data_IF_365057014862
#
_entry.id   IF_365057014862
#
_cell.length_a   1.000
_cell.length_b   1.000
_cell.length_c   1.000
_cell.angle_alpha   90.00
_cell.angle_beta   90.00
_cell.angle_gamma   90.00
#
_symmetry.space_group_name_H-M   'P 1'
#
loop_
_entity.id
_entity.type
_entity.pdbx_description
1 polymer ?
#
# COMPACT_ATOMS: atom_id res chain seq x y z
N UNK A 1 -5.54 -4.64 -13.19
CA UNK A 1 -5.28 -4.93 -12.19
C UNK A 1 -5.99 -5.55 -11.25
N UNK A 2 -6.90 -6.93 -11.60
CA UNK A 2 -7.17 -7.64 -10.47
C UNK A 2 -6.62 -8.57 -9.74
N UNK A 3 -6.65 -8.53 -8.41
CA UNK A 3 -6.27 -9.21 -7.39
C UNK A 3 -7.62 -10.21 -6.48
N UNK A 4 -7.46 -11.31 -6.77
CA UNK A 4 -8.52 -12.22 -5.84
C UNK A 4 -7.50 -12.75 -4.56
N UNK A 5 -7.78 -12.49 -3.67
CA UNK A 5 -7.55 -13.66 -2.55
C UNK A 5 -8.64 -14.48 -1.89
N UNK A 6 -8.50 -15.30 -1.98
CA UNK A 6 -9.02 -16.37 -0.55
C UNK A 6 -8.43 -17.01 0.64
N UNK A 7 -8.35 -16.49 1.73
CA UNK A 7 -7.63 -16.95 2.77
C UNK A 7 -8.43 -17.51 3.53
N UNK A 8 -8.26 -19.09 3.89
CA UNK A 8 -8.90 -19.88 4.25
C UNK A 8 -8.19 -20.30 5.46
N UNK A 9 -8.33 -19.94 7.01
CA UNK A 9 -7.61 -20.29 7.69
C UNK A 9 -8.60 -21.38 8.87
N UNK A 10 -8.59 -22.53 8.34
CA UNK A 10 -9.43 -23.83 8.83
C UNK A 10 -8.04 -24.57 9.74
N UNK A 11 -7.79 -24.81 10.82
CA UNK A 11 -7.64 -25.97 11.37
C UNK A 11 -8.64 -26.84 11.33
N UNK A 12 -8.53 -28.16 11.04
CA UNK A 12 -9.35 -28.94 11.53
C UNK A 12 -9.35 -29.08 12.67
N UNK A 13 -10.23 -28.48 13.63
CA UNK A 13 -10.55 -28.65 15.07
C UNK A 13 -10.47 -29.80 15.25
N UNK A 14 -9.24 -30.73 15.46
CA UNK A 14 -9.28 -32.21 16.25
C UNK A 14 -10.24 -32.07 17.11
N UNK A 15 -11.88 -32.56 17.15
CA UNK A 15 -12.61 -32.78 18.06
C UNK A 15 -12.21 -33.86 18.79
N UNK A 16 -11.69 -33.67 19.98
CA UNK A 16 -11.17 -34.47 20.91
C UNK A 16 -12.26 -34.58 22.36
N UNK A 17 -12.45 -35.86 22.41
CA UNK A 17 -13.39 -36.12 23.46
C UNK A 17 -13.11 -36.33 24.30
N UNK A 18 -13.20 -35.15 25.60
CA UNK A 18 -12.52 -35.45 27.02
C UNK A 18 -13.60 -35.68 28.04
N UNK A 19 -13.68 -36.64 29.05
CA UNK A 19 -14.06 -36.89 30.17
C UNK A 19 -13.70 -35.86 31.49
N UNK A 20 -14.77 -35.32 31.87
CA UNK A 20 -14.05 -34.98 33.24
C UNK A 20 -13.47 -36.07 34.26
N UNK A 21 -12.13 -35.65 34.72
CA UNK A 21 -11.02 -36.67 35.75
C UNK A 21 -12.59 -37.25 36.61
N UNK A 22 -13.16 -36.32 37.46
CA UNK A 22 -14.28 -36.97 38.31
C UNK A 22 -15.24 -38.04 37.91
N UNK A 23 -15.16 -38.24 36.99
CA UNK A 23 -16.25 -39.32 36.03
C UNK A 23 -15.63 -39.96 36.01
N UNK A 24 -14.20 -40.41 36.03
CA UNK A 24 -13.50 -41.72 35.80
C UNK A 24 -13.59 -42.56 36.73
N UNK A 25 -14.33 -44.15 36.38
CA UNK A 25 -14.92 -45.09 37.49
C UNK A 25 -13.33 -45.39 37.93
N UNK A 26 -12.97 -44.85 39.31
CA UNK A 26 -11.33 -44.99 39.96
C UNK A 26 -11.20 -46.29 41.32
N UNK A 27 -12.24 -46.78 40.78
CA UNK A 27 -12.50 -48.12 41.65
C UNK A 27 -13.65 -49.67 41.01
N UNK A 28 -13.00 -50.19 39.63
CA UNK A 28 -13.70 -51.12 39.61
C UNK A 28 -12.53 -52.06 39.79
N UNK A 29 -12.53 -52.79 40.86
CA UNK A 29 -10.91 -53.58 40.97
C UNK A 29 -11.17 -54.92 40.44
N UNK A 30 -11.68 -55.07 39.49
CA UNK A 30 -11.45 -56.06 38.39
C UNK A 30 -10.92 -55.98 37.47
N UNK A 31 -10.12 -54.57 37.47
CA UNK A 31 -9.43 -53.72 36.02
C UNK A 31 -7.86 -53.44 36.75
N UNK A 32 -7.26 -53.91 36.27
CA UNK A 32 -5.61 -53.80 36.46
C UNK A 32 -5.33 -53.00 35.45
N UNK A 33 -5.21 -51.94 35.73
CA UNK A 33 -4.67 -50.98 34.62
C UNK A 33 -3.15 -50.28 34.53
N UNK A 34 -2.31 -50.49 33.86
CA UNK A 34 -1.09 -49.76 33.71
C UNK A 34 -0.79 -48.52 33.14
N UNK A 35 -0.20 -47.34 34.32
CA UNK A 35 -0.38 -46.29 34.25
C UNK A 35 0.62 -46.14 33.45
N UNK A 36 1.71 -46.85 32.59
CA UNK A 36 2.45 -46.44 31.54
C UNK A 36 1.36 -46.59 30.06
N UNK A 37 0.54 -47.40 30.08
CA UNK A 37 0.01 -47.43 28.74
C UNK A 37 -0.72 -47.10 28.82
N UNK A 38 -1.54 -45.98 29.87
CA UNK A 38 -3.41 -45.90 29.86
C UNK A 38 -4.36 -46.99 29.54
N UNK A 39 -3.62 -48.37 29.25
CA UNK A 39 -4.71 -49.23 29.00
C UNK A 39 -5.67 -49.58 30.25
N UNK A 40 -7.04 -49.86 30.30
CA UNK A 40 -7.98 -50.38 30.79
C UNK A 40 -8.45 -49.02 31.53
N UNK A 41 -8.49 -47.86 31.47
CA UNK A 41 -9.59 -46.87 31.65
C UNK A 41 -11.14 -46.48 31.29
N UNK A 42 -11.77 -47.06 32.22
CA UNK A 42 -13.53 -47.01 31.49
C UNK A 42 -14.16 -45.88 32.10
N UNK A 43 -15.09 -45.39 30.74
CA UNK A 43 -15.95 -44.58 31.25
C UNK A 43 -16.98 -44.63 31.27
N UNK A 44 -17.64 -43.94 32.06
CA UNK A 44 -19.07 -44.40 33.21
C UNK A 44 -20.09 -44.42 31.61
N UNK A 45 -20.39 -43.80 30.46
CA UNK A 45 -20.89 -43.50 29.62
C UNK A 45 -20.31 -42.96 28.08
N UNK A 46 -20.88 -42.64 27.07
CA UNK A 46 -20.37 -42.01 26.11
C UNK A 46 -21.02 -40.48 26.35
N UNK A 47 -22.17 -41.07 27.09
CA UNK A 47 -23.02 -39.03 27.37
C UNK A 47 -22.34 -38.34 28.34
N UNK A 48 -20.76 -38.80 29.43
CA UNK A 48 -20.31 -37.92 30.00
C UNK A 48 -19.13 -37.25 28.92
N UNK A 49 -19.18 -38.14 27.74
CA UNK A 49 -17.76 -37.21 26.80
C UNK A 49 -18.22 -35.73 26.59
N UNK A 50 -17.32 -35.19 27.05
CA UNK A 50 -18.02 -33.28 26.27
C UNK A 50 -16.62 -33.08 24.86
N UNK A 51 -17.51 -33.04 24.23
CA UNK A 51 -16.62 -32.96 22.37
C UNK A 51 -16.21 -31.17 23.01
N UNK A 52 -14.57 -31.39 23.17
CA UNK A 52 -14.03 -29.81 22.88
C UNK A 52 -13.06 -29.74 21.51
N UNK A 53 -13.24 -28.95 21.33
CA UNK A 53 -12.83 -28.03 19.96
C UNK A 53 -11.22 -27.72 20.51
N UNK A 54 -10.09 -28.42 20.33
CA UNK A 54 -8.54 -28.22 20.42
C UNK A 54 -8.24 -27.06 20.07
N UNK A 55 -8.48 -25.79 20.21
CA UNK A 55 -7.83 -24.73 19.07
C UNK A 55 -8.01 -23.58 20.21
N UNK A 56 -6.86 -23.29 20.40
CA UNK A 56 -6.33 -22.36 21.33
C UNK A 56 -6.47 -21.08 20.60
N UNK A 57 -7.60 -20.63 21.13
CA UNK A 57 -8.15 -19.01 21.23
C UNK A 57 -8.35 -18.34 20.05
N UNK A 58 -8.39 -19.42 18.40
CA UNK A 58 -8.96 -18.56 17.40
C UNK A 58 -9.89 -19.14 16.37
N UNK A 59 -11.17 -18.47 17.03
CA UNK A 59 -12.03 -19.39 15.79
C UNK A 59 -11.56 -19.48 14.27
N UNK A 60 -11.73 -20.42 14.18
CA UNK A 60 -11.74 -21.02 12.18
C UNK A 60 -12.78 -19.66 11.56
N UNK A 61 -12.23 -19.59 9.91
CA UNK A 61 -12.83 -18.42 9.47
C UNK A 61 -12.27 -18.73 7.83
N UNK A 62 -13.19 -18.24 7.31
CA UNK A 62 -13.21 -18.09 6.13
C UNK A 62 -13.01 -16.69 5.23
N UNK A 63 -12.39 -16.20 4.79
CA UNK A 63 -12.08 -15.03 3.97
C UNK A 63 -11.85 -14.76 3.03
N UNK A 64 -12.73 -13.80 1.92
CA UNK A 64 -12.63 -13.52 0.21
C UNK A 64 -12.28 -12.07 0.25
N UNK A 65 -11.48 -11.59 -0.39
CA UNK A 65 -10.97 -10.20 -0.87
C UNK A 65 -10.93 -10.48 -2.35
N UNK A 66 -11.47 -9.39 -2.80
CA UNK A 66 -11.15 -9.15 -4.02
C UNK A 66 -10.92 -7.57 -4.39
N UNK A 67 -10.13 -7.43 -5.20
CA UNK A 67 -9.46 -5.92 -5.14
C UNK A 67 -9.25 -5.79 -6.76
N UNK A 68 -9.54 -4.66 -7.33
CA UNK A 68 -9.91 -4.09 -8.72
C UNK A 68 -9.50 -2.63 -8.22
N UNK A 69 -8.11 -2.47 -9.28
CA UNK A 69 -7.62 -0.81 -9.62
C UNK A 69 -7.34 -0.61 -10.94
N UNK A 70 -7.72 0.04 -11.90
CA UNK A 70 -7.20 0.48 -13.00
C UNK A 70 -7.03 2.04 -12.62
N UNK A 71 -5.49 2.37 -12.97
CA UNK A 71 -5.34 3.90 -13.77
C UNK A 71 -4.68 4.40 -14.68
N UNK A 72 -4.61 5.13 -15.25
CA UNK A 72 -4.12 5.89 -16.60
C UNK A 72 -3.15 7.11 -16.34
N UNK A 73 -2.47 7.21 -17.22
CA UNK A 73 -2.01 8.55 -17.06
C UNK A 73 -1.73 8.88 -18.73
N UNK A 74 -1.77 10.20 -19.11
CA UNK A 74 -1.38 10.94 -19.85
C UNK A 74 -0.51 11.68 -19.91
N UNK A 75 0.46 12.10 -21.01
CA UNK A 75 1.11 13.11 -20.79
C UNK A 75 1.39 13.72 -22.18
N UNK A 76 1.50 14.80 -22.42
CA UNK A 76 1.37 15.95 -23.76
C UNK A 76 2.33 16.84 -23.52
N UNK A 77 3.60 16.55 -24.10
CA UNK A 77 4.96 17.49 -23.80
C UNK A 77 5.31 18.30 -25.24
N UNK A 78 5.42 19.50 -24.97
CA UNK A 78 6.23 20.34 -25.96
C UNK A 78 7.35 21.38 -26.25
N UNK A 79 8.43 20.87 -26.55
CA UNK A 79 9.94 21.90 -26.23
C UNK A 79 10.64 22.11 -26.92
N UNK A 80 11.02 23.90 -26.62
CA UNK A 80 11.72 24.43 -27.51
C UNK A 80 12.88 24.63 -27.72
N UNK A 81 14.36 24.23 -27.97
CA UNK A 81 15.61 24.78 -27.85
C UNK A 81 15.91 25.70 -29.01
N UNK A 82 16.75 26.76 -28.33
CA UNK A 82 17.17 27.61 -29.50
C UNK A 82 18.75 28.40 -28.95
N UNK A 83 19.61 28.49 -29.73
CA UNK A 83 21.05 29.57 -29.41
C UNK A 83 20.88 30.40 -30.42
N UNK A 84 21.39 31.36 -29.24
CA UNK A 84 21.69 32.96 -30.30
C UNK A 84 23.07 33.09 -30.22
N UNK A 85 23.95 32.93 -30.81
CA UNK A 85 25.48 33.66 -29.97
C UNK A 85 25.70 32.30 -28.74
N UNK A 86 25.72 33.54 -27.68
CA UNK A 86 26.31 33.09 -26.37
C UNK A 86 24.42 32.68 -25.43
N UNK A 87 23.62 32.71 -26.03
CA UNK A 87 22.37 32.81 -25.17
C UNK A 87 22.06 30.93 -25.54
N UNK A 88 21.73 30.68 -24.68
CA UNK A 88 20.97 29.04 -25.26
C UNK A 88 19.94 29.00 -24.23
N UNK A 89 18.80 29.46 -24.83
CA UNK A 89 17.06 29.34 -24.46
C UNK A 89 16.33 28.05 -24.30
N UNK A 90 15.93 27.37 -23.68
CA UNK A 90 15.23 26.29 -23.60
C UNK A 90 13.90 26.20 -22.90
N UNK A 91 12.63 26.13 -23.57
CA UNK A 91 11.49 25.75 -22.79
C UNK A 91 10.89 24.52 -22.67
N UNK A 92 10.40 24.17 -21.78
CA UNK A 92 9.10 22.90 -21.92
C UNK A 92 8.41 23.25 -21.09
N UNK A 93 7.18 23.13 -22.21
CA UNK A 93 5.67 22.72 -21.32
C UNK A 93 4.76 21.74 -21.16
N UNK A 94 4.77 20.99 -20.25
CA UNK A 94 4.05 19.74 -20.76
C UNK A 94 2.37 19.95 -19.87
N UNK A 95 1.79 18.71 -20.21
CA UNK A 95 0.42 18.73 -19.46
C UNK A 95 0.27 17.08 -18.93
N UNK A 96 -0.17 16.83 -17.89
CA UNK A 96 0.10 15.26 -17.08
C UNK A 96 -1.73 15.55 -16.76
N UNK A 97 -2.40 14.63 -17.09
CA UNK A 97 -3.42 13.76 -16.42
C UNK A 97 -3.15 12.35 -15.64
N UNK A 98 -3.63 12.55 -14.50
CA UNK A 98 -3.86 10.94 -13.88
C UNK A 98 -5.22 10.86 -13.74
N UNK A 99 -5.80 9.55 -13.52
CA UNK A 99 -6.70 8.88 -12.50
C UNK A 99 -6.31 7.63 -12.32
N UNK A 100 -6.95 7.05 -11.17
CA UNK A 100 -6.98 6.29 -10.25
C UNK A 100 -8.32 5.96 -9.98
N UNK A 101 -9.02 4.27 -10.22
CA UNK A 101 -9.91 4.14 -9.61
C UNK A 101 -9.83 2.51 -8.75
N UNK A 102 -9.88 2.55 -7.67
CA UNK A 102 -9.62 1.50 -6.96
C UNK A 102 -10.74 0.74 -5.83
N UNK A 103 -11.38 -0.55 -6.28
CA UNK A 103 -12.14 -0.83 -5.11
C UNK A 103 -11.83 -2.26 -4.55
N UNK A 104 -11.97 -2.34 -3.34
CA UNK A 104 -11.93 -3.45 -2.27
C UNK A 104 -13.59 -3.86 -1.79
N UNK A 105 -13.75 -5.27 -2.25
CA UNK A 105 -14.08 -6.09 -1.03
C UNK A 105 -13.90 -7.14 -0.87
N UNK A 106 -14.55 -6.84 0.70
CA UNK A 106 -13.99 -8.42 1.92
C UNK A 106 -14.91 -8.50 2.31
N UNK A 107 -15.08 -9.88 2.21
CA UNK A 107 -16.17 -10.51 3.15
C UNK A 107 -15.58 -12.03 4.02
N UNK A 108 -15.48 -12.57 5.46
CA UNK A 108 -15.29 -12.75 6.40
C UNK A 108 -16.50 -13.44 7.07
N UNK A 109 -16.34 -14.68 7.44
CA UNK A 109 -17.29 -15.74 8.49
C UNK A 109 -17.06 -16.76 8.98
N UNK A 110 -17.19 -16.25 9.99
CA UNK A 110 -16.68 -17.74 11.31
C UNK A 110 -17.33 -19.03 11.52
N UNK A 111 -16.55 -20.14 12.14
CA UNK A 111 -17.52 -20.89 12.60
C UNK A 111 -17.81 -21.60 10.62
N UNK A 112 -16.82 -21.84 9.83
CA UNK A 112 -17.60 -22.78 8.90
C UNK A 112 -17.78 -23.86 8.88
N UNK A 113 -18.69 -24.77 8.66
CA UNK A 113 -19.07 -25.96 9.28
C UNK A 113 -18.12 -27.37 8.15
N UNK A 114 -17.61 -26.66 7.17
CA UNK A 114 -17.03 -27.77 5.90
C UNK A 114 -16.14 -27.02 5.57
N UNK A 115 -14.65 -27.85 5.56
CA UNK A 115 -13.59 -27.03 4.72
C UNK A 115 -13.36 -28.04 3.26
N UNK A 116 -13.64 -27.80 2.96
CA UNK A 116 -13.64 -27.71 1.06
C UNK A 116 -12.76 -27.58 0.24
N UNK A 117 -11.44 -26.86 0.87
CA UNK A 117 -10.71 -26.14 -0.05
C UNK A 117 -11.25 -25.07 -0.61
N UNK A 118 -11.92 -24.46 -0.47
CA UNK A 118 -12.70 -23.02 -0.75
C UNK A 118 -13.99 -23.60 -1.95
N UNK A 119 -14.32 -24.83 -2.26
CA UNK A 119 -15.39 -26.04 -3.26
C UNK A 119 -16.74 -24.89 -2.59
N UNK A 120 -16.91 -25.45 -1.70
CA UNK A 120 -18.36 -24.93 -0.96
C UNK A 120 -18.25 -24.06 0.62
N UNK A 121 -18.86 -23.15 0.53
CA UNK A 121 -19.04 -22.58 2.10
C UNK A 121 -20.39 -22.32 2.47
N UNK A 122 -20.25 -23.18 3.77
CA UNK A 122 -21.67 -23.49 4.77
C UNK A 122 -21.09 -22.56 5.72
N UNK A 123 -21.53 -22.05 6.73
CA UNK A 123 -21.18 -21.00 7.89
C UNK A 123 -22.43 -21.65 8.74
N UNK A 124 -21.75 -21.56 10.30
CA UNK A 124 -23.33 -22.04 11.26
C UNK A 124 -23.83 -21.03 10.90
N UNK A 125 -25.24 -21.06 12.17
CA UNK A 125 -26.16 -20.55 12.28
C UNK A 125 -25.61 -19.10 13.15
N UNK A 126 -24.31 -19.92 14.33
CA UNK A 126 -23.62 -18.57 15.08
C UNK A 126 -22.54 -17.77 14.48
N UNK A 127 -22.29 -18.09 13.24
CA UNK A 127 -20.98 -17.72 12.52
C UNK A 127 -21.10 -16.02 12.16
N UNK A 128 -20.16 -15.36 13.02
CA UNK A 128 -20.09 -13.37 12.62
C UNK A 128 -19.91 -13.81 11.32
N UNK A 129 -20.54 -12.86 10.43
CA UNK A 129 -20.24 -11.72 9.31
C UNK A 129 -19.37 -10.55 8.99
N UNK A 130 -18.92 -10.60 8.71
CA UNK A 130 -18.07 -9.21 8.27
C UNK A 130 -17.61 -8.90 6.49
N UNK A 131 -18.80 -7.88 6.28
CA UNK A 131 -18.15 -7.13 5.04
C UNK A 131 -17.75 -5.97 5.06
N UNK A 132 -16.89 -5.86 4.34
CA UNK A 132 -15.94 -3.74 4.22
C UNK A 132 -16.43 -4.47 2.83
N UNK A 133 -16.57 -3.01 1.93
CA UNK A 133 -16.40 -2.82 0.57
C UNK A 133 -15.99 -0.78 0.90
N UNK A 134 -14.58 -1.05 0.06
CA UNK A 134 -14.59 0.65 -0.18
C UNK A 134 -13.97 0.76 -1.77
N UNK A 135 -14.06 2.20 -1.82
CA UNK A 135 -13.79 2.60 -2.82
C UNK A 135 -13.34 3.77 -3.07
N UNK A 136 -12.12 4.02 -3.70
CA UNK A 136 -11.08 4.97 -3.60
C UNK A 136 -10.52 5.36 -5.27
N UNK A 137 -11.37 6.60 -5.20
CA UNK A 137 -11.05 7.32 -6.65
C UNK A 137 -10.00 8.60 -6.42
N UNK A 138 -9.21 8.68 -7.17
CA UNK A 138 -8.52 9.92 -7.46
C UNK A 138 -8.08 10.52 -8.98
N UNK A 139 -8.34 11.72 -9.45
CA UNK A 139 -7.43 11.99 -10.14
C UNK A 139 -6.61 13.63 -10.17
N UNK A 140 -5.74 13.77 -10.76
CA UNK A 140 -5.26 14.54 -11.02
C UNK A 140 -5.06 15.60 -12.15
N UNK A 141 -4.41 16.73 -12.58
CA UNK A 141 -4.43 17.68 -13.92
C UNK A 141 -3.02 18.13 -13.22
N UNK A 142 -1.90 18.10 -14.18
CA UNK A 142 -0.90 19.01 -13.70
C UNK A 142 -0.82 20.31 -15.57
N UNK A 143 -0.21 21.07 -15.20
CA UNK A 143 0.43 22.09 -15.90
C UNK A 143 1.90 22.39 -15.25
N UNK A 144 2.55 22.53 -16.39
CA UNK A 144 4.35 22.35 -15.97
C UNK A 144 4.99 23.46 -16.83
N UNK A 145 5.40 24.23 -16.81
CA UNK A 145 6.24 25.17 -17.41
C UNK A 145 7.79 25.15 -16.85
N UNK A 146 8.74 24.93 -17.95
CA UNK A 146 10.40 25.18 -17.67
C UNK A 146 10.77 26.32 -18.43
N UNK A 147 11.61 26.83 -18.32
CA UNK A 147 12.19 27.57 -19.01
C UNK A 147 13.85 27.62 -18.32
N UNK A 148 14.78 27.50 -19.60
CA UNK A 148 16.11 27.91 -18.64
C UNK A 148 17.03 28.75 -19.78
N UNK A 149 17.86 29.25 -19.32
CA UNK A 149 18.47 30.03 -19.92
C UNK A 149 20.23 30.22 -19.32
N UNK A 150 20.91 30.13 -20.73
CA UNK A 150 22.29 30.17 -20.38
C UNK A 150 22.65 31.13 -20.98
N UNK A 151 24.15 31.92 -20.70
CA UNK A 151 24.67 33.23 -21.17
C UNK A 151 26.00 32.74 -21.18
N UNK A 152 26.98 32.47 -22.47
CA UNK A 152 28.37 32.03 -22.95
C UNK A 152 28.72 30.42 -21.59
N UNK A 153 27.51 29.48 -21.27
CA UNK A 153 27.64 28.37 -20.64
C UNK A 153 28.41 28.18 -19.15
N UNK A 154 28.24 30.21 -18.79
CA UNK A 154 28.74 30.24 -17.39
C UNK A 154 27.56 30.57 -16.51
N UNK A 155 26.62 31.73 -17.22
CA UNK A 155 25.75 31.50 -15.90
C UNK A 155 24.39 30.76 -16.34
N UNK A 156 24.36 30.49 -15.33
CA UNK A 156 22.74 29.50 -15.61
C UNK A 156 20.92 29.94 -14.82
N UNK A 157 20.62 29.81 -15.52
CA UNK A 157 18.95 30.13 -14.89
C UNK A 157 17.53 29.33 -14.93
N UNK A 158 17.16 29.27 -14.33
CA UNK A 158 15.99 27.71 -14.45
C UNK A 158 14.65 28.74 -13.64
N UNK A 159 13.60 28.80 -14.29
CA UNK A 159 12.46 28.77 -13.36
C UNK A 159 11.82 27.73 -14.33
N UNK A 160 10.72 27.15 -13.01
CA UNK A 160 10.10 26.03 -13.10
C UNK A 160 8.52 26.59 -12.54
N UNK A 161 7.43 26.02 -13.05
CA UNK A 161 5.82 26.91 -12.35
C UNK A 161 5.32 25.15 -12.83
N UNK A 162 4.90 24.55 -11.69
CA UNK A 162 3.63 23.99 -11.42
C UNK A 162 2.50 23.76 -11.03
N UNK A 163 1.45 24.32 -11.98
CA UNK A 163 0.00 24.25 -11.47
C UNK A 163 -0.64 22.97 -11.56
N UNK A 164 -1.24 22.52 -10.11
CA UNK A 164 -1.42 21.36 -10.00
C UNK A 164 -3.19 21.31 -9.43
N UNK A 165 -3.97 20.21 -9.72
CA UNK A 165 -5.33 20.28 -9.55
C UNK A 165 -4.91 18.73 -9.04
N UNK A 166 -5.88 18.94 -7.62
CA UNK A 166 -6.04 17.22 -7.53
C UNK A 166 -7.66 17.08 -7.00
N UNK A 167 -8.03 15.97 -7.38
CA UNK A 167 -9.57 15.80 -6.36
C UNK A 167 -9.83 15.13 -5.29
N UNK A 168 -8.73 14.97 -4.17
CA UNK A 168 -8.32 15.07 -3.15
C UNK A 168 -8.80 16.31 -2.37
N UNK A 169 -8.66 17.37 -2.64
CA UNK A 169 -9.21 18.37 -2.11
C UNK A 169 -10.62 19.14 -2.56
N UNK A 170 -11.25 20.03 -1.54
CA UNK A 170 -12.61 20.56 -1.95
C UNK A 170 -12.24 21.42 -3.38
N UNK A 171 -13.61 21.48 -3.82
CA UNK A 171 -13.82 22.13 -5.02
C UNK A 171 -13.64 23.74 -5.16
N UNK A 172 -13.20 23.71 -4.04
CA UNK A 172 -12.95 25.31 -4.47
C UNK A 172 -11.09 25.43 -3.95
N UNK A 173 -10.71 24.72 -3.75
CA UNK A 173 -9.20 24.13 -3.38
C UNK A 173 -8.16 23.08 -4.27
N UNK A 174 -9.02 23.14 -5.34
CA UNK A 174 -8.15 21.97 -6.34
C UNK A 174 -7.20 22.16 -6.46
N UNK A 175 -6.63 23.52 -6.84
CA UNK A 175 -5.58 24.08 -7.92
C UNK A 175 -4.36 24.71 -6.31
N UNK A 176 -3.42 24.28 -7.14
CA UNK A 176 -1.88 24.27 -6.13
C UNK A 176 -0.64 24.98 -6.84
N UNK A 177 -0.18 26.02 -6.55
CA UNK A 177 1.11 26.52 -7.95
C UNK A 177 2.19 26.63 -6.93
N UNK A 178 2.92 25.69 -7.31
CA UNK A 178 4.27 25.19 -7.17
C UNK A 178 5.22 25.68 -8.10
N UNK A 179 6.32 27.13 -7.67
CA UNK A 179 7.01 27.70 -8.47
C UNK A 179 8.33 27.94 -7.84
N UNK A 180 9.03 27.45 -8.48
CA UNK A 180 10.95 27.30 -8.18
C UNK A 180 11.61 28.04 -9.24
N UNK A 181 13.19 28.69 -8.52
CA UNK A 181 13.62 29.52 -9.55
C UNK A 181 15.37 28.95 -8.76
N UNK A 182 15.99 28.58 -10.05
CA UNK A 182 16.94 28.35 -9.53
C UNK A 182 18.20 29.34 -10.62
N UNK A 183 19.35 29.60 -10.01
CA UNK A 183 20.83 29.98 -10.55
C UNK A 183 21.46 29.54 -10.35
N UNK A 184 22.91 29.37 -10.96
CA UNK A 184 23.81 28.77 -11.33
C UNK A 184 25.28 29.49 -12.16
N UNK A 185 26.48 29.69 -11.70
CA UNK A 185 27.27 30.36 -12.01
C UNK A 185 28.50 29.51 -11.94
N UNK A 186 29.49 29.53 -13.45
CA UNK A 186 30.30 28.22 -13.73
C UNK A 186 31.86 29.15 -13.26
N UNK A 187 32.05 29.49 -12.20
CA UNK A 187 33.31 30.32 -12.16
C UNK A 187 34.66 29.81 -12.67
N UNK A 188 34.84 28.64 -13.08
CA UNK A 188 36.17 27.67 -13.72
C UNK A 188 36.27 28.21 -14.73
N UNK A 189 34.79 28.92 -15.92
CA UNK A 189 34.65 29.38 -17.25
C UNK A 189 35.09 31.16 -17.09
N UNK A 190 35.63 31.84 -15.89
CA UNK A 190 35.84 32.97 -15.56
C UNK A 190 37.35 33.48 -16.14
N UNK A 191 37.47 34.51 -17.02
CA UNK A 191 38.87 34.59 -17.54
C UNK A 191 39.71 35.01 -16.32
N UNK A 192 39.34 35.00 -15.32
CA UNK A 192 40.25 35.35 -13.98
C UNK A 192 40.58 33.78 -13.09
N UNK A 193 39.72 32.86 -13.23
CA UNK A 193 39.76 31.76 -12.56
C UNK A 193 41.20 31.22 -12.83
N UNK A 194 41.71 30.50 -11.92
CA UNK A 194 43.58 30.48 -12.46
C UNK A 194 43.89 28.68 -12.69
N UNK A 195 42.85 27.93 -13.64
CA UNK A 195 42.92 26.70 -14.08
C UNK A 195 44.08 26.29 -14.20
N UNK A 196 45.21 26.87 -14.22
CA UNK A 196 47.12 26.17 -14.40
C UNK A 196 47.07 25.96 -13.08
N UNK A 197 47.10 27.34 -11.74
CA UNK A 197 47.60 27.14 -10.67
C UNK A 197 46.64 26.19 -9.47
N UNK A 198 45.34 25.76 -10.03
CA UNK A 198 44.61 24.99 -8.79
C UNK A 198 44.20 23.78 -9.68
N UNK A 199 43.96 23.01 -8.70
CA UNK A 199 44.27 21.36 -9.56
C UNK A 199 42.76 20.98 -9.52
N UNK A 200 41.96 22.30 -9.58
CA UNK A 200 40.49 21.96 -10.05
C UNK A 200 40.07 22.38 -11.25
N UNK A 201 39.55 21.75 -12.55
CA UNK A 201 39.23 22.33 -13.48
C UNK A 201 37.52 22.64 -14.06
N UNK A 202 36.84 22.33 -12.78
CA UNK A 202 35.69 22.35 -12.94
C UNK A 202 35.34 22.69 -11.62
N UNK A 203 34.44 24.25 -11.72
CA UNK A 203 34.25 24.78 -9.98
C UNK A 203 32.37 25.46 -10.52
N UNK A 204 31.50 24.94 -9.76
CA UNK A 204 30.22 25.91 -10.38
C UNK A 204 29.44 25.62 -8.96
N UNK A 205 28.89 26.53 -8.81
CA UNK A 205 28.11 27.24 -7.56
C UNK A 205 26.66 27.27 -7.45
N UNK A 206 25.70 26.87 -7.40
CA UNK A 206 24.04 27.02 -7.55
C UNK A 206 23.26 27.46 -6.37
N UNK A 207 22.42 27.89 -6.49
CA UNK A 207 21.32 28.46 -5.65
C UNK A 207 20.04 27.99 -6.08
N UNK A 208 18.99 27.72 -5.63
CA UNK A 208 18.26 27.41 -5.45
C UNK A 208 16.86 27.45 -4.43
N UNK A 209 15.52 28.13 -5.18
CA UNK A 209 14.52 28.55 -3.90
C UNK A 209 13.07 27.90 -4.40
N UNK A 210 12.20 27.20 -3.77
CA UNK A 210 11.58 27.06 -4.30
C UNK A 210 10.10 26.85 -3.41
N UNK A 211 8.85 26.37 -4.17
CA UNK A 211 7.18 26.32 -2.99
C UNK A 211 6.92 24.83 -3.53
N UNK A 212 6.99 24.25 -2.17
CA UNK A 212 6.36 22.72 -2.69
C UNK A 212 5.03 22.48 -2.15
N UNK A 213 3.88 21.56 -2.80
CA UNK A 213 2.62 21.12 -2.52
C UNK A 213 2.97 19.84 -2.15
N UNK A 214 2.04 19.05 -0.55
CA UNK A 214 2.13 17.71 -0.87
C UNK A 214 0.69 17.39 -0.75
N UNK A 215 0.18 16.37 -1.12
CA UNK A 215 -1.67 16.25 -1.74
C UNK A 215 -1.60 14.42 -0.67
N UNK A 216 -0.73 14.54 0.47
CA UNK A 216 -0.85 13.41 1.17
C UNK A 216 -2.07 13.32 2.49
N UNK A 217 -3.14 13.36 1.65
CA UNK A 217 -4.28 13.95 2.60
C UNK A 217 -5.28 12.70 1.81
N UNK A 218 -6.64 11.76 2.67
CA UNK A 218 -7.44 11.18 2.31
C UNK A 218 -8.43 11.75 1.49
N UNK A 219 -8.65 11.43 0.65
CA UNK A 219 -9.75 11.73 -0.77
C UNK A 219 -11.29 12.18 0.10
N UNK A 220 -11.87 12.84 -0.31
CA UNK A 220 -13.10 13.25 0.14
C UNK A 220 -13.46 13.44 1.64
N UNK A 221 -12.41 14.21 2.63
CA UNK A 221 -12.63 14.58 3.83
C UNK A 221 -13.12 15.97 4.28
N UNK A 222 -13.37 16.92 2.85
CA UNK A 222 -13.80 18.07 3.21
C UNK A 222 -15.49 18.26 2.64
#
# INVERSE_FOLDING_TARGET
>A
NYVYRVKNRGGSGKHLYVTDPSQIIDNDPLVDYDEETLEGFRYTSFENLEERILNSGQSSYISREMSRGDSYQMNLMLMYARQIGKHNISGTFSIEKGESDSENVYAKGTHPLLFTDGQSNSLSDDSEKEVSWTRNEAGNLSYIGRLNYSYADKYLFEFLVRSQASTKFSPDNYWGAFPSVSAGWVMSEEKWFPKESTKIDYLKIRASAGIMGRDNVDAWRW
#
